data_IF_587472318300
#
_entry.id   IF_587472318300
#
_cell.length_a   1.000
_cell.length_b   1.000
_cell.length_c   1.000
_cell.angle_alpha   90.00
_cell.angle_beta   90.00
_cell.angle_gamma   90.00
#
_symmetry.space_group_name_H-M   'P 1'
#
loop_
_entity.id
_entity.type
_entity.pdbx_description
1 polymer ?
#
# COMPACT_ATOMS: atom_id res chain seq x y z
N UNK A 1 -0.71 27.35 6.09
CA UNK A 1 -0.49 26.61 4.49
C UNK A 1 -1.88 24.90 5.21
N UNK A 2 -2.11 25.24 3.99
CA UNK A 2 -3.62 24.05 3.67
C UNK A 2 -2.67 22.59 3.42
N UNK A 3 -3.20 21.35 3.72
CA UNK A 3 -2.59 19.99 3.26
C UNK A 3 -2.33 20.12 1.89
N UNK A 4 -3.50 20.28 1.13
CA UNK A 4 -3.07 20.49 -0.32
C UNK A 4 -2.40 21.17 -1.07
N UNK A 5 -1.84 22.11 -0.26
CA UNK A 5 -0.46 23.07 -0.44
C UNK A 5 0.15 21.76 -0.46
N UNK A 6 0.87 21.56 0.50
CA UNK A 6 1.49 20.41 0.74
C UNK A 6 2.08 19.29 -0.13
N UNK A 7 0.81 18.46 -0.91
CA UNK A 7 0.45 17.70 -1.74
C UNK A 7 0.85 17.88 -2.98
N UNK A 8 0.38 19.66 -3.13
CA UNK A 8 0.71 20.06 -4.35
C UNK A 8 2.43 20.57 -4.80
N UNK A 9 3.09 20.80 -3.60
CA UNK A 9 4.69 20.96 -3.52
C UNK A 9 5.24 19.62 -4.25
N UNK A 10 4.82 18.71 -3.12
CA UNK A 10 5.50 17.18 -3.59
C UNK A 10 5.23 16.73 -5.00
N UNK A 11 3.57 16.86 -5.52
CA UNK A 11 3.61 16.57 -6.69
C UNK A 11 4.69 17.23 -7.73
N UNK A 12 4.14 18.55 -7.93
CA UNK A 12 5.16 19.31 -8.35
C UNK A 12 6.67 19.20 -8.13
N UNK A 13 7.61 18.83 -7.21
CA UNK A 13 8.39 18.22 -7.33
C UNK A 13 9.17 16.99 -7.93
N UNK A 14 8.07 16.00 -7.86
CA UNK A 14 8.16 14.43 -8.58
C UNK A 14 8.22 15.13 -9.61
N UNK A 15 6.98 15.58 -10.62
CA UNK A 15 6.98 15.93 -12.33
C UNK A 15 8.63 16.99 -12.53
N UNK A 16 8.67 17.37 -11.91
CA UNK A 16 10.09 18.69 -12.13
C UNK A 16 10.94 17.46 -12.16
N UNK A 17 11.43 16.52 -10.95
CA UNK A 17 12.37 15.28 -10.91
C UNK A 17 12.41 14.48 -12.10
N UNK A 18 11.29 13.97 -12.52
CA UNK A 18 11.16 13.48 -13.84
C UNK A 18 11.17 14.10 -15.28
N UNK A 19 11.18 15.61 -15.26
CA UNK A 19 11.52 16.24 -16.33
C UNK A 19 10.07 16.87 -16.90
N UNK A 20 9.20 16.73 -16.35
CA UNK A 20 8.01 17.52 -16.20
C UNK A 20 7.57 19.10 -16.45
N UNK A 21 6.97 19.36 -17.37
CA UNK A 21 6.61 21.13 -17.43
C UNK A 21 5.14 20.71 -16.53
N UNK A 22 4.61 20.05 -16.52
CA UNK A 22 2.84 19.87 -15.85
C UNK A 22 3.26 20.24 -14.64
N UNK A 23 2.14 20.94 -14.14
CA UNK A 23 1.71 21.01 -12.91
C UNK A 23 0.59 20.92 -12.36
N UNK A 24 0.25 20.68 -11.19
CA UNK A 24 -0.57 20.38 -10.30
C UNK A 24 -2.12 21.03 -10.77
N UNK A 25 -2.67 21.24 -11.32
CA UNK A 25 -3.99 22.34 -11.40
C UNK A 25 -4.55 22.10 -9.82
N UNK A 26 -5.27 20.50 -9.73
CA UNK A 26 -6.07 20.68 -8.45
C UNK A 26 -5.43 19.27 -8.03
N UNK A 27 -6.03 19.16 -6.25
CA UNK A 27 -5.67 18.44 -5.64
C UNK A 27 -7.23 18.05 -4.50
N UNK A 28 -7.57 16.63 -4.95
CA UNK A 28 -9.01 16.48 -4.11
C UNK A 28 -8.50 15.26 -3.08
N UNK A 29 -8.92 16.26 -1.94
CA UNK A 29 -8.60 16.02 -0.51
C UNK A 29 -9.84 15.04 -0.31
N UNK A 30 -10.44 14.23 -0.97
CA UNK A 30 -11.72 13.19 -0.89
C UNK A 30 -11.73 12.25 0.36
N UNK A 31 -12.23 12.11 1.41
CA UNK A 31 -12.06 11.29 2.28
C UNK A 31 -11.74 9.86 2.14
N UNK A 32 -10.96 9.01 2.62
CA UNK A 32 -10.39 7.72 1.82
C UNK A 32 -11.63 6.81 1.47
N UNK A 33 -12.31 6.87 1.24
CA UNK A 33 -13.50 5.90 0.56
C UNK A 33 -14.17 6.47 -0.92
N UNK A 34 -13.55 6.63 -2.21
CA UNK A 34 -14.01 7.28 -3.06
C UNK A 34 -15.52 6.26 -3.75
N UNK A 35 -15.41 5.33 -3.42
CA UNK A 35 -16.00 3.97 -3.89
C UNK A 35 -16.84 3.34 -3.22
N UNK A 36 -18.03 3.84 -3.02
CA UNK A 36 -19.27 2.63 -2.46
C UNK A 36 -19.53 1.92 -3.69
N UNK A 37 -19.43 0.47 -4.00
CA UNK A 37 -20.45 -0.19 -5.09
C UNK A 37 -21.48 -0.15 -4.00
N UNK A 38 -22.71 0.10 -5.10
CA UNK A 38 -23.92 -0.33 -4.35
C UNK A 38 -24.18 -1.89 -4.59
N UNK A 39 -23.73 -2.59 -5.14
CA UNK A 39 -23.04 -4.08 -5.32
C UNK A 39 -22.37 -4.94 -4.45
N UNK A 40 -23.20 -5.15 -3.16
CA UNK A 40 -21.97 -5.88 -2.13
C UNK A 40 -21.15 -6.82 -2.30
N UNK A 41 -21.24 -7.51 -3.92
CA UNK A 41 -20.41 -7.96 -4.06
C UNK A 41 -18.55 -7.46 -4.96
N UNK A 42 -18.72 -6.37 -5.03
CA UNK A 42 -17.89 -5.61 -5.45
C UNK A 42 -16.85 -5.27 -4.36
N UNK A 43 -15.21 -5.27 -4.50
CA UNK A 43 -14.37 -4.76 -3.50
C UNK A 43 -14.34 -3.14 -3.76
N UNK A 44 -14.51 -2.42 -2.36
CA UNK A 44 -14.38 -1.19 -2.13
C UNK A 44 -12.69 -0.19 -2.26
N UNK A 45 -12.90 0.67 -3.01
CA UNK A 45 -11.59 1.39 -2.93
C UNK A 45 -11.14 2.13 -2.35
N UNK A 46 -10.38 2.33 -1.40
CA UNK A 46 -9.66 3.33 -0.45
C UNK A 46 -8.51 3.94 -1.15
N UNK A 47 -8.31 5.33 -1.36
CA UNK A 47 -7.73 6.21 -2.51
C UNK A 47 -7.29 7.17 -0.86
N UNK A 48 -5.86 6.95 -0.83
CA UNK A 48 -5.31 7.73 0.13
C UNK A 48 -4.76 9.29 -0.23
N UNK A 49 -4.37 9.65 -1.46
CA UNK A 49 -4.51 11.39 -2.44
C UNK A 49 -4.64 10.95 -3.77
N UNK A 50 -5.33 11.99 -4.06
CA UNK A 50 -5.64 12.02 -5.53
C UNK A 50 -5.81 13.51 -5.77
N UNK A 51 -5.27 13.68 -7.27
CA UNK A 51 -4.67 14.74 -7.44
C UNK A 51 -4.60 14.74 -9.17
N UNK A 52 -5.12 15.81 -9.48
CA UNK A 52 -5.28 17.02 -11.10
C UNK A 52 -4.03 17.52 -11.49
N UNK A 53 -3.71 17.43 -12.90
CA UNK A 53 -3.06 18.13 -13.60
C UNK A 53 -3.23 18.93 -14.42
N UNK A 54 -2.66 19.93 -14.27
CA UNK A 54 -3.17 21.06 -15.62
C UNK A 54 -3.69 20.55 -17.46
N UNK A 55 -3.45 19.08 -17.62
CA UNK A 55 -3.58 18.25 -18.75
C UNK A 55 -4.78 17.18 -18.50
N UNK A 56 -5.29 17.17 -17.43
CA UNK A 56 -6.09 16.58 -16.43
C UNK A 56 -5.40 14.98 -16.27
N UNK A 57 -4.35 14.61 -16.20
CA UNK A 57 -3.65 13.40 -15.94
C UNK A 57 -4.26 13.70 -14.96
N UNK A 58 -4.40 12.07 -13.88
CA UNK A 58 -5.00 11.73 -12.30
C UNK A 58 -3.78 11.05 -12.29
N UNK A 59 -3.53 11.10 -10.90
CA UNK A 59 -2.03 10.67 -10.21
C UNK A 59 -2.75 10.37 -8.40
N UNK A 60 -2.47 9.17 -8.20
CA UNK A 60 -3.31 8.82 -7.29
C UNK A 60 -1.59 8.41 -6.33
N UNK A 61 -1.51 8.83 -4.93
CA UNK A 61 -0.51 9.10 -3.96
C UNK A 61 -1.06 8.08 -3.08
N UNK A 62 0.10 7.30 -2.52
CA UNK A 62 0.19 5.67 -1.91
C UNK A 62 1.24 5.62 -0.83
N UNK A 63 1.16 5.38 0.26
CA UNK A 63 2.53 5.18 1.17
C UNK A 63 2.15 3.97 1.99
N UNK A 64 3.23 3.17 1.97
CA UNK A 64 3.38 1.87 2.41
C UNK A 64 4.88 1.76 3.06
N UNK A 65 4.24 1.44 4.59
CA UNK A 65 5.68 0.75 5.56
C UNK A 65 6.09 -0.54 4.85
N UNK A 66 5.00 -1.81 4.29
CA UNK A 66 4.84 -2.93 3.84
C UNK A 66 5.01 -3.07 2.49
N UNK A 67 5.69 -3.08 1.26
CA UNK A 67 5.29 -3.10 0.55
C UNK A 67 5.95 -4.56 -0.71
N UNK A 68 4.56 -5.49 -0.95
CA UNK A 68 4.67 -6.47 -1.38
C UNK A 68 3.97 -6.85 -2.40
N UNK A 69 3.87 -8.39 -2.93
CA UNK A 69 3.02 -8.56 -4.16
C UNK A 69 1.16 -8.33 -4.22
N UNK A 70 0.94 -8.38 -2.81
CA UNK A 70 -0.63 -7.77 -2.42
C UNK A 70 -0.30 -6.53 -2.54
N UNK A 71 0.48 -4.92 -2.36
CA UNK A 71 0.38 -4.12 -3.08
C UNK A 71 0.82 -3.18 -3.97
N UNK A 72 1.31 -4.26 -4.86
CA UNK A 72 1.51 -4.52 -6.52
C UNK A 72 0.33 -4.14 -7.13
N UNK A 73 -0.84 -5.82 -6.77
CA UNK A 73 -1.87 -5.93 -7.35
C UNK A 73 -2.77 -4.57 -7.00
N UNK A 74 -2.89 -4.29 -5.55
CA UNK A 74 -3.83 -3.34 -5.07
C UNK A 74 -3.54 -2.21 -6.15
N UNK A 75 -2.12 -1.72 -6.51
CA UNK A 75 -1.86 -0.65 -7.26
C UNK A 75 -2.31 -0.73 -8.81
N UNK A 76 -1.55 -1.86 -9.42
CA UNK A 76 -2.63 -2.33 -10.77
C UNK A 76 -4.32 -2.11 -10.26
N UNK A 77 -4.92 -2.48 -9.51
CA UNK A 77 -6.28 -2.02 -9.50
C UNK A 77 -7.05 -1.21 -9.37
N UNK A 78 -6.25 -0.34 -8.41
CA UNK A 78 -6.38 1.49 -8.52
C UNK A 78 -6.54 1.97 -9.56
N UNK A 79 -5.04 1.89 -10.30
CA UNK A 79 -4.67 2.97 -11.27
C UNK A 79 -5.60 2.46 -12.42
N UNK A 80 -6.08 0.64 -12.71
CA UNK A 80 -7.30 0.65 -13.64
C UNK A 80 -8.52 1.39 -13.60
N UNK A 81 -8.96 0.89 -12.19
CA UNK A 81 -10.27 1.12 -11.84
C UNK A 81 -10.26 3.14 -12.43
N UNK A 82 -9.11 4.11 -11.51
CA UNK A 82 -9.23 5.03 -11.84
C UNK A 82 -9.18 5.54 -13.20
N UNK A 83 -8.48 4.69 -14.61
CA UNK A 83 -8.58 4.74 -15.47
C UNK A 83 -10.31 4.67 -16.44
N UNK A 84 -10.28 3.35 -15.93
CA UNK A 84 -11.47 3.23 -16.88
C UNK A 84 -12.91 3.77 -15.96
N UNK A 85 -12.96 4.51 -15.45
CA UNK A 85 -13.84 5.07 -14.45
C UNK A 85 -14.48 6.91 -14.62
N UNK A 86 -12.92 6.96 -15.67
CA UNK A 86 -13.06 8.59 -16.54
C UNK A 86 -14.21 8.85 -17.12
N UNK A 87 -14.43 7.70 -17.66
CA UNK A 87 -15.31 7.56 -18.97
C UNK A 87 -16.93 7.58 -19.03
N UNK A 88 -17.84 8.27 -19.06
CA UNK A 88 -19.18 8.25 -19.31
C UNK A 88 -19.91 7.22 -20.51
N UNK A 89 -20.95 6.88 -20.21
CA UNK A 89 -21.67 6.01 -21.22
C UNK A 89 -21.66 6.84 -22.24
N UNK A 90 -21.55 5.66 -23.74
CA UNK A 90 -20.92 6.63 -25.00
C UNK A 90 -20.04 7.62 -25.17
N UNK A 91 -19.19 7.76 -24.40
CA UNK A 91 -17.87 8.41 -24.92
C UNK A 91 -16.90 7.57 -25.44
N UNK A 92 -16.27 8.76 -26.33
CA UNK A 92 -14.79 7.93 -26.41
C UNK A 92 -13.55 7.35 -25.89
N UNK A 93 -13.28 6.27 -26.00
CA UNK A 93 -11.75 5.86 -24.97
C UNK A 93 -11.00 7.47 -24.92
N UNK A 94 -10.85 8.06 -26.41
CA UNK A 94 -9.66 8.84 -26.21
C UNK A 94 -10.03 9.75 -25.43
N UNK A 95 -10.61 10.11 -24.70
CA UNK A 95 -11.16 11.22 -23.71
C UNK A 95 -10.52 10.76 -22.22
N UNK A 96 -10.26 9.05 -22.04
CA UNK A 96 -9.39 8.95 -20.90
C UNK A 96 -7.97 9.71 -20.97
N UNK A 97 -7.81 9.78 -19.81
CA UNK A 97 -6.63 10.71 -19.27
C UNK A 97 -5.62 9.83 -18.77
N UNK A 98 -4.51 9.92 -18.92
CA UNK A 98 -2.95 8.87 -18.44
C UNK A 98 -3.49 9.18 -16.95
N UNK A 99 -3.27 7.81 -16.13
CA UNK A 99 -3.47 7.64 -14.51
C UNK A 99 -2.05 7.40 -14.06
N UNK A 100 -1.47 7.85 -13.18
CA UNK A 100 -0.39 7.59 -12.83
C UNK A 100 -0.30 7.38 -11.35
N UNK A 101 -0.20 6.08 -10.65
CA UNK A 101 0.07 5.11 -9.32
C UNK A 101 1.03 5.83 -8.66
N UNK A 102 1.30 6.88 -8.23
CA UNK A 102 3.14 7.00 -6.90
C UNK A 102 2.96 6.53 -5.84
N UNK A 103 3.73 5.21 -5.61
CA UNK A 103 3.81 4.66 -4.38
C UNK A 103 4.74 4.70 -3.40
N UNK A 104 4.81 5.33 -2.49
CA UNK A 104 6.02 5.20 -1.79
C UNK A 104 6.53 4.24 -1.05
N UNK A 105 7.76 3.80 -0.59
CA UNK A 105 7.90 2.58 0.10
C UNK A 105 9.04 2.61 0.77
N UNK A 106 8.72 1.87 2.02
CA UNK A 106 10.42 1.95 2.79
C UNK A 106 11.00 0.97 2.99
N UNK A 107 10.54 -0.54 1.87
CA UNK A 107 11.04 -1.74 2.16
C UNK A 107 11.81 -2.10 1.30
N UNK A 108 12.65 -3.09 1.46
CA UNK A 108 13.55 -3.47 0.04
C UNK A 108 12.58 -4.49 -0.87
N UNK A 109 11.74 -4.48 -1.48
CA UNK A 109 10.72 -4.89 -1.79
C UNK A 109 11.42 -5.47 -3.04
N UNK A 110 12.36 -4.10 -3.82
CA UNK A 110 12.57 -4.20 -5.32
C UNK A 110 14.18 -5.01 -5.23
N UNK A 111 14.75 -5.50 -6.41
CA UNK A 111 15.94 -6.37 -6.19
C UNK A 111 17.43 -5.21 -6.85
N UNK A 112 16.34 -4.50 -7.59
CA UNK A 112 17.44 -3.21 -7.72
C UNK A 112 18.17 -2.21 -6.40
N UNK A 113 18.81 -0.87 -7.00
CA UNK A 113 19.39 -0.14 -5.96
C UNK A 113 18.40 1.30 -6.50
N UNK A 114 17.52 1.27 -7.62
CA UNK A 114 17.20 2.51 -7.96
C UNK A 114 15.89 3.25 -7.01
N UNK A 115 16.67 4.07 -7.00
CA UNK A 115 15.31 5.19 -6.10
C UNK A 115 14.07 5.64 -6.38
N UNK A 116 14.03 5.81 -8.01
CA UNK A 116 12.36 5.76 -8.79
C UNK A 116 12.82 4.93 -9.81
N UNK A 117 11.37 3.95 -10.01
CA UNK A 117 11.26 2.85 -10.46
C UNK A 117 9.68 3.17 -11.25
N UNK A 118 9.79 3.38 -12.38
CA UNK A 118 8.40 3.49 -13.67
C UNK A 118 8.51 2.32 -14.72
N UNK A 119 6.99 2.14 -14.31
CA UNK A 119 6.28 0.77 -14.39
C UNK A 119 5.14 0.84 -15.89
N UNK A 120 5.52 0.93 -17.13
CA UNK A 120 4.55 1.14 -17.71
C UNK A 120 4.46 -0.44 -18.91
N UNK A 121 3.42 -0.13 -19.41
CA UNK A 121 2.93 -1.32 -20.97
C UNK A 121 3.93 -1.26 -22.07
N UNK A 122 4.74 -2.64 -21.76
CA UNK A 122 5.68 -2.28 -23.31
C UNK A 122 5.31 -4.14 -23.69
N UNK A 123 5.82 -3.74 -24.68
CA UNK A 123 6.37 -4.75 -25.49
C UNK A 123 7.50 -5.52 -24.87
N UNK A 124 7.28 -7.27 -24.86
CA UNK A 124 8.45 -7.97 -24.32
C UNK A 124 9.37 -7.81 -24.83
N UNK A 125 9.46 -7.96 -26.31
CA UNK A 125 10.46 -8.48 -27.18
C UNK A 125 11.47 -6.87 -27.58
N UNK A 126 10.79 -6.01 -27.96
CA UNK A 126 11.11 -4.60 -28.32
C UNK A 126 11.39 -3.35 -27.31
N UNK A 127 11.10 -3.62 -25.94
CA UNK A 127 9.90 -2.95 -24.95
C UNK A 127 9.65 -1.98 -25.56
N UNK A 128 8.99 -1.63 -26.51
CA UNK A 128 7.92 -0.64 -27.19
C UNK A 128 6.67 -0.16 -26.37
N UNK A 129 7.12 0.86 -25.72
CA UNK A 129 5.65 1.25 -25.03
C UNK A 129 4.89 0.85 -25.98
N UNK A 130 3.17 0.85 -25.29
CA UNK A 130 2.06 0.99 -25.79
C UNK A 130 1.28 1.67 -26.16
N UNK A 131 1.22 2.96 -25.48
CA UNK A 131 0.98 3.79 -25.88
C UNK A 131 1.17 4.61 -23.83
N UNK A 132 1.54 5.88 -24.01
CA UNK A 132 2.39 6.82 -23.44
C UNK A 132 1.43 7.56 -22.24
N UNK A 133 0.27 7.57 -22.75
CA UNK A 133 -1.44 8.26 -22.17
C UNK A 133 -1.97 7.03 -21.58
N UNK A 134 -1.56 5.95 -21.45
CA UNK A 134 -2.25 4.81 -20.23
C UNK A 134 -2.12 5.17 -19.13
N UNK A 135 -1.13 4.06 -18.03
CA UNK A 135 -1.19 4.02 -16.95
C UNK A 135 0.18 3.81 -16.73
N UNK A 136 0.57 4.26 -15.70
CA UNK A 136 1.99 4.47 -14.84
C UNK A 136 1.81 3.99 -13.47
N UNK A 137 2.76 2.99 -13.09
CA UNK A 137 3.01 2.63 -11.65
C UNK A 137 4.50 3.28 -11.59
N UNK A 138 4.09 4.17 -10.77
CA UNK A 138 5.84 4.31 -9.81
C UNK A 138 5.98 4.03 -8.48
N UNK A 139 7.23 3.28 -8.39
CA UNK A 139 7.73 3.21 -7.26
C UNK A 139 9.19 4.26 -6.66
N UNK A 140 8.67 4.51 -5.42
CA UNK A 140 9.62 6.13 -5.36
C UNK A 140 10.26 5.16 -3.88
N UNK A 141 11.22 4.73 -3.89
CA UNK A 141 12.38 3.88 -2.56
C UNK A 141 12.95 5.36 -1.50
N UNK A 142 11.76 5.21 -0.50
CA UNK A 142 12.13 5.97 0.58
C UNK A 142 13.75 5.50 1.14
N UNK A 143 13.83 4.80 1.41
CA UNK A 143 15.34 3.92 1.46
C UNK A 143 16.44 4.20 0.89
N UNK A 144 16.41 4.62 -0.36
CA UNK A 144 17.07 4.58 -1.22
C UNK A 144 16.97 6.43 -1.77
N UNK A 145 16.66 7.20 -0.91
CA UNK A 145 16.63 8.69 -1.27
C UNK A 145 17.98 9.09 -0.91
N UNK A 146 18.55 9.81 -2.39
CA UNK A 146 19.76 10.24 -2.95
C UNK A 146 20.18 11.34 -1.35
N UNK A 147 21.83 11.13 -0.74
CA UNK A 147 21.94 11.75 0.21
C UNK A 147 22.13 13.22 -0.63
N UNK A 148 22.75 13.30 -1.59
CA UNK A 148 22.86 14.35 -1.87
C UNK A 148 22.40 14.61 -4.04
N UNK A 149 22.09 15.74 -3.65
CA UNK A 149 21.42 16.07 -5.36
C UNK A 149 21.96 17.09 -6.08
N UNK A 150 22.90 16.73 -7.59
CA UNK A 150 23.59 18.09 -7.57
C UNK A 150 22.68 19.06 -8.85
N UNK A 151 21.47 18.61 -8.86
CA UNK A 151 20.40 19.61 -9.65
C UNK A 151 19.76 19.92 -8.95
N UNK A 152 18.84 21.61 -8.53
CA UNK A 152 17.74 22.14 -7.69
C UNK A 152 16.58 21.26 -8.23
N UNK A 153 16.34 20.82 -9.71
CA UNK A 153 15.58 20.24 -9.98
C UNK A 153 14.73 18.81 -9.24
N UNK A 154 15.93 18.47 -8.77
CA UNK A 154 16.06 17.24 -7.84
C UNK A 154 16.07 17.18 -6.12
N UNK A 155 16.53 17.79 -5.80
CA UNK A 155 16.41 18.72 -4.68
C UNK A 155 15.47 18.58 -3.99
N UNK A 156 14.35 19.06 -4.04
CA UNK A 156 12.76 19.48 -3.40
C UNK A 156 12.38 17.64 -3.12
N UNK A 157 12.24 17.23 -4.47
CA UNK A 157 11.42 15.76 -4.25
C UNK A 157 12.44 14.84 -2.86
N UNK A 158 13.71 14.89 -3.23
CA UNK A 158 14.55 14.35 -1.99
C UNK A 158 14.28 14.32 -0.63
N UNK A 159 13.87 16.60 -0.56
CA UNK A 159 13.70 16.78 0.64
C UNK A 159 12.45 16.08 1.00
N UNK A 160 11.67 16.19 0.47
CA UNK A 160 10.18 15.58 0.84
C UNK A 160 10.76 14.01 1.12
N UNK A 161 11.43 13.26 0.72
CA UNK A 161 11.31 12.20 0.46
C UNK A 161 11.67 11.79 2.39
N UNK A 162 13.25 12.52 2.43
CA UNK A 162 13.40 12.75 3.77
C UNK A 162 13.08 13.14 4.78
N UNK A 163 12.05 14.06 4.75
CA UNK A 163 11.30 14.51 5.60
C UNK A 163 9.83 13.50 5.82
N UNK A 164 9.36 12.64 4.83
CA UNK A 164 8.63 12.22 5.10
C UNK A 164 9.27 10.14 6.35
N UNK A 165 10.07 10.32 5.79
CA UNK A 165 11.23 8.80 6.89
C UNK A 165 11.88 9.43 8.29
N UNK A 166 11.41 10.73 7.78
CA UNK A 166 12.10 11.84 9.21
C UNK A 166 11.15 11.26 10.58
N UNK A 167 11.69 10.07 11.47
CA UNK A 167 11.34 9.74 12.67
C UNK A 167 11.38 10.76 14.60
N UNK A 168 11.62 12.18 14.28
CA UNK A 168 11.55 12.56 15.04
C UNK A 168 11.69 14.00 14.17
N UNK A 169 11.40 15.07 15.25
CA UNK A 169 11.08 16.18 15.04
C UNK A 169 12.60 17.13 14.78
N UNK A 170 12.86 16.64 15.61
CA UNK A 170 14.53 17.43 15.28
C UNK A 170 14.95 16.86 13.58
N UNK A 171 14.64 16.03 13.28
CA UNK A 171 15.34 15.43 11.80
C UNK A 171 14.48 16.14 11.30
N UNK A 172 13.03 16.00 11.30
CA UNK A 172 12.46 17.38 10.77
C UNK A 172 13.05 18.39 10.23
N UNK A 173 13.08 18.93 11.41
CA UNK A 173 13.37 20.30 11.31
C UNK A 173 15.15 20.70 10.85
N UNK A 174 15.94 19.81 10.66
CA UNK A 174 17.23 19.62 10.10
C UNK A 174 16.84 19.86 8.65
N UNK A 175 16.28 18.40 7.92
CA UNK A 175 15.34 18.22 7.15
C UNK A 175 15.46 19.70 5.96
N UNK A 176 14.04 20.15 6.78
CA UNK A 176 13.29 21.39 6.49
C UNK A 176 14.47 22.47 6.19
N UNK A 177 15.85 22.85 7.20
CA UNK A 177 16.68 23.87 6.86
C UNK A 177 16.01 25.57 7.06
N UNK A 178 14.76 25.33 7.03
CA UNK A 178 14.19 27.13 7.95
C UNK A 178 13.70 27.22 6.92
N UNK A 179 12.58 26.09 5.69
CA UNK A 179 11.79 26.33 4.36
C UNK A 179 10.74 26.06 5.18
N UNK A 180 10.17 27.43 4.72
CA UNK A 180 8.91 27.44 5.37
C UNK A 180 7.69 26.90 4.88
N UNK A 181 7.50 26.50 4.03
CA UNK A 181 6.38 24.99 3.31
C UNK A 181 6.85 23.60 4.56
N UNK A 182 8.00 23.24 4.99
CA UNK A 182 8.31 22.37 5.64
C UNK A 182 8.19 22.71 7.06
N UNK A 183 8.44 23.69 7.83
CA UNK A 183 8.42 24.30 9.23
C UNK A 183 7.24 24.52 9.30
N UNK A 184 6.49 24.88 8.15
CA UNK A 184 4.69 24.92 8.27
C UNK A 184 4.07 23.60 8.59
N UNK A 185 4.45 22.50 7.76
CA UNK A 185 3.89 21.02 7.38
C UNK A 185 4.98 20.28 9.21
N UNK A 186 5.44 21.07 9.88
CA UNK A 186 6.26 20.20 11.52
C UNK A 186 4.98 20.81 12.46
N UNK A 187 4.57 22.06 12.50
CA UNK A 187 3.70 22.35 12.90
C UNK A 187 1.94 21.53 13.33
N UNK A 188 1.52 21.46 12.00
CA UNK A 188 0.86 20.61 11.42
C UNK A 188 0.37 19.10 12.22
N UNK A 189 1.80 18.53 11.90
CA UNK A 189 1.63 17.26 12.17
C UNK A 189 1.86 17.51 13.99
N UNK A 190 2.92 18.18 14.47
CA UNK A 190 2.45 18.53 16.20
C UNK A 190 0.96 18.47 16.16
N UNK A 191 0.00 19.63 16.03
CA UNK A 191 -1.15 19.74 16.01
C UNK A 191 -1.83 18.35 15.76
N UNK A 192 -1.59 17.81 14.92
CA UNK A 192 -2.35 16.41 14.34
C UNK A 192 -2.24 15.34 15.28
N UNK A 193 -1.20 15.06 15.98
CA UNK A 193 -0.28 14.40 16.64
C UNK A 193 -1.02 14.06 18.20
N UNK A 194 -1.24 15.72 18.72
CA UNK A 194 -1.50 15.49 19.73
C UNK A 194 -3.50 16.23 19.93
N UNK A 195 -3.74 16.14 18.70
CA UNK A 195 -5.09 15.82 18.92
C UNK A 195 -5.44 14.43 19.58
N UNK A 196 -6.73 14.84 20.93
CA UNK A 196 -7.28 13.55 21.13
C UNK A 196 -7.94 12.56 20.77
N UNK A 197 -8.97 13.31 19.27
CA UNK A 197 -9.18 11.97 18.54
C UNK A 197 -8.42 11.42 18.36
N UNK A 198 -6.94 11.70 17.76
CA UNK A 198 -5.69 10.87 17.44
C UNK A 198 -5.27 10.48 18.28
N UNK A 199 -5.22 10.68 19.26
CA UNK A 199 -4.69 10.08 20.41
C UNK A 199 -5.43 8.50 20.64
N UNK A 200 -7.04 9.02 20.98
CA UNK A 200 -7.71 7.84 21.16
C UNK A 200 -7.93 6.79 19.62
N UNK A 201 -8.11 7.39 18.13
CA UNK A 201 -7.80 6.16 17.60
C UNK A 201 -6.65 5.61 17.35
N UNK A 202 -5.36 5.77 17.79
CA UNK A 202 -4.24 5.11 17.84
C UNK A 202 -4.30 4.15 18.71
N UNK A 203 -4.77 4.61 19.82
CA UNK A 203 -4.90 3.34 21.46
C UNK A 203 -6.16 2.36 20.64
N UNK A 204 -7.18 2.73 20.02
CA UNK A 204 -8.38 1.40 19.70
C UNK A 204 -7.79 0.58 18.98
N UNK A 205 -7.11 1.05 17.97
CA UNK A 205 -6.06 0.54 17.01
C UNK A 205 -5.08 -0.09 16.88
N UNK A 206 -4.33 0.10 18.01
CA UNK A 206 -3.05 -0.79 18.67
C UNK A 206 -4.05 -2.03 19.19
N UNK A 207 -4.78 -1.96 20.60
CA UNK A 207 -5.56 -2.30 20.80
C UNK A 207 -6.56 -3.46 20.13
N UNK A 208 -6.71 -3.48 18.62
CA UNK A 208 -7.70 -4.45 17.67
C UNK A 208 -6.52 -4.65 16.93
N UNK A 209 -5.26 -4.60 17.05
CA UNK A 209 -4.66 -5.07 16.09
C UNK A 209 -3.62 -6.30 17.07
N UNK A 210 -3.88 -6.37 18.37
CA UNK A 210 -3.63 -6.94 19.43
C UNK A 210 -4.40 -8.25 19.65
N UNK A 211 -5.52 -7.63 19.57
CA UNK A 211 -6.79 -8.79 19.28
C UNK A 211 -6.60 -9.89 18.15
N UNK A 212 -6.39 -9.30 16.99
CA UNK A 212 -6.45 -9.92 15.96
C UNK A 212 -4.88 -10.87 15.79
N UNK A 213 -3.79 -9.99 16.45
CA UNK A 213 -2.83 -11.15 15.97
C UNK A 213 -3.16 -12.34 17.69
N UNK A 214 -3.79 -12.08 18.51
CA UNK A 214 -4.38 -12.76 19.89
C UNK A 214 -5.16 -14.55 19.10
N UNK A 215 -6.46 -13.50 18.10
CA UNK A 215 -7.32 -14.72 17.74
C UNK A 215 -6.16 -15.25 16.27
N UNK A 216 -5.15 -14.51 15.79
CA UNK A 216 -4.81 -15.66 14.52
C UNK A 216 -4.05 -16.27 15.31
N UNK A 217 -2.98 -16.17 16.38
CA UNK A 217 -1.71 -17.26 16.97
C UNK A 217 -2.86 -18.30 18.08
N UNK A 218 -3.86 -17.95 17.77
CA UNK A 218 -5.06 -19.05 18.85
C UNK A 218 -5.41 -20.32 17.66
N UNK A 219 -5.55 -19.30 17.12
CA UNK A 219 -6.61 -20.21 15.12
C UNK A 219 -4.73 -21.02 14.86
N UNK A 220 -3.88 -20.41 14.72
CA UNK A 220 -2.59 -21.32 13.92
C UNK A 220 -2.30 -22.27 14.87
N UNK A 221 -2.49 -22.23 16.09
CA UNK A 221 -2.06 -23.40 17.35
C UNK A 221 -3.07 -24.36 17.27
N UNK A 222 -3.98 -23.89 17.19
CA UNK A 222 -5.17 -24.89 17.21
C UNK A 222 -5.15 -26.00 16.02
N UNK A 223 -4.85 -24.81 14.67
CA UNK A 223 -4.69 -25.49 13.59
C UNK A 223 -3.69 -26.63 13.20
N UNK A 224 -2.38 -26.11 14.22
CA UNK A 224 -0.89 -26.78 14.42
C UNK A 224 -1.47 -28.42 14.89
N UNK A 225 -2.27 -28.16 15.94
CA UNK A 225 -2.29 -29.35 16.99
C UNK A 225 -3.17 -30.55 16.62
N UNK A 226 -4.25 -29.93 15.34
CA UNK A 226 -5.13 -30.81 14.74
C UNK A 226 -4.42 -31.37 13.42
N UNK A 227 -3.43 -30.49 12.99
CA UNK A 227 -2.67 -31.25 11.65
C UNK A 227 -1.48 -32.49 12.15
N UNK A 228 -0.97 -31.63 13.60
CA UNK A 228 -0.16 -33.16 14.45
C UNK A 228 -0.91 -34.30 14.53
N UNK A 229 -2.02 -33.87 15.33
CA UNK A 229 -3.42 -34.98 15.54
C UNK A 229 -3.43 -35.70 14.76
N UNK A 230 -3.62 -35.21 13.35
CA UNK A 230 -4.42 -35.99 12.09
C UNK A 230 -3.11 -36.81 11.96
N UNK A 231 -1.79 -36.09 11.45
CA UNK A 231 -0.40 -37.22 10.97
C UNK A 231 -0.29 -38.45 12.21
N UNK A 232 -0.91 -38.53 13.38
CA UNK A 232 -0.33 -39.26 14.31
C UNK A 232 -1.25 -40.20 14.33
N UNK A 233 -2.54 -39.91 14.30
CA UNK A 233 -3.66 -41.11 13.91
C UNK A 233 -3.88 -41.91 13.08
N UNK A 234 -3.03 -41.08 11.68
CA UNK A 234 -3.29 -41.75 10.31
C UNK A 234 -1.65 -42.62 10.08
N UNK A 235 -0.76 -42.20 10.94
CA UNK A 235 0.21 -43.15 10.96
C UNK A 235 -0.07 -44.18 11.85
N UNK A 236 -0.92 -43.96 13.26
CA UNK A 236 -1.04 -45.07 13.80
C UNK A 236 -2.12 -46.37 13.48
N UNK A 237 -3.22 -45.33 12.32
CA UNK A 237 -3.93 -46.23 11.43
C UNK A 237 -3.37 -47.87 10.53
N UNK A 238 -1.98 -47.59 10.19
CA UNK A 238 -1.97 -48.45 9.18
C UNK A 238 -1.16 -49.60 10.39
N UNK A 239 -1.43 -49.78 11.45
CA UNK A 239 -0.26 -50.80 12.57
C UNK A 239 -1.71 -51.04 13.49
N UNK A 240 -2.79 -50.44 13.68
CA UNK A 240 -3.46 -50.72 14.95
C UNK A 240 -5.19 -50.14 14.47
N UNK A 241 -6.01 -51.00 15.19
CA UNK A 241 -7.72 -50.66 14.97
C UNK A 241 -7.98 -49.30 15.24
N UNK A 242 -9.38 -48.97 14.47
CA UNK A 242 -9.86 -47.80 14.88
C UNK A 242 -10.37 -48.13 16.51
N UNK A 243 -10.63 -49.41 17.47
CA UNK A 243 -11.00 -49.00 18.76
C UNK A 243 -9.83 -48.46 19.47
N UNK A 244 -8.64 -49.07 18.94
CA UNK A 244 -7.44 -49.23 20.00
C UNK A 244 -6.70 -47.77 20.02
N UNK A 245 -7.26 -47.26 18.81
CA UNK A 245 -6.72 -45.66 18.45
C UNK A 245 -7.35 -45.04 19.56
N UNK A 246 -9.03 -44.82 19.18
CA UNK A 246 -9.83 -44.90 20.14
C UNK A 246 -9.79 -44.65 21.52
N UNK A 247 -9.79 -46.07 22.29
CA UNK A 247 -9.09 -46.12 23.15
C UNK A 247 -7.90 -45.70 24.17
N UNK A 248 -6.83 -45.57 22.87
CA UNK A 248 -5.13 -45.07 23.58
C UNK A 248 -5.38 -43.54 23.06
N UNK A 249 -5.59 -43.06 22.50
CA UNK A 249 -6.13 -41.28 22.49
C UNK A 249 -7.08 -40.74 23.45
N UNK A 250 -8.14 -41.61 23.99
CA UNK A 250 -9.24 -40.96 24.69
C UNK A 250 -10.58 -40.49 23.71
N UNK A 251 -11.11 -40.55 22.50
CA UNK A 251 -11.29 -40.20 21.75
C UNK A 251 -12.88 -41.10 21.47
N UNK A 252 -13.96 -40.48 20.56
CA UNK A 252 -14.70 -41.57 19.71
C UNK A 252 -14.59 -42.32 18.88
N UNK A 253 -14.68 -43.51 18.09
CA UNK A 253 -14.14 -44.18 16.87
C UNK A 253 -14.50 -43.24 16.19
N UNK A 254 -15.76 -42.10 15.80
CA UNK A 254 -16.52 -41.85 14.88
C UNK A 254 -14.94 -40.33 14.95
N UNK A 255 -14.42 -40.00 16.02
CA UNK A 255 -13.44 -38.74 15.44
C UNK A 255 -12.57 -39.30 15.46
N UNK A 256 -11.53 -40.84 15.35
CA UNK A 256 -10.51 -41.20 14.88
C UNK A 256 -10.88 -41.39 12.72
N UNK A 257 -12.38 -41.60 12.96
CA UNK A 257 -12.55 -41.66 11.38
C UNK A 257 -12.72 -40.43 10.52
N UNK A 258 -12.61 -39.47 11.06
CA UNK A 258 -12.84 -38.23 10.55
C UNK A 258 -11.58 -37.72 10.69
N UNK A 259 -10.70 -37.98 11.50
CA UNK A 259 -9.07 -37.63 11.34
C UNK A 259 -8.20 -38.19 10.28
N UNK A 260 -8.78 -39.84 10.29
CA UNK A 260 -8.16 -40.77 9.31
C UNK A 260 -8.86 -40.05 7.76
N UNK A 261 -9.88 -39.98 7.81
CA UNK A 261 -10.37 -39.31 6.23
C UNK A 261 -9.99 -37.59 5.93
N UNK A 262 -9.38 -37.11 6.82
CA UNK A 262 -9.08 -35.25 6.35
C UNK A 262 -7.70 -35.66 5.73
N UNK A 263 -8.13 -34.79 4.54
CA UNK A 263 -7.01 -34.33 3.67
C UNK A 263 -5.46 -33.40 4.36
N UNK A 264 -4.87 -34.18 4.67
CA UNK A 264 -3.65 -32.60 4.88
C UNK A 264 -3.07 -31.59 4.30
#
# INVERSE_FOLDING_TARGET
>A
MSIPEYVKDFVNAYLEYCGSLLKVAYVNTIPQKYIQNDNVALHDYYLDILVTLSNNEIYNIEIYNDFGNEQCKKSVAYTSWLYSHQLKKQETYSKANKVTSINLITNEFLENNEFLNDYQLRNEFTSKILLNDLMDIVLIRLDKTPEKEYTKRKQRLNQWCKFIVANSYEKMEEVAKGDEMFMSSIEVIKDFVNDPAVINFKKNDQSRIIDACTIAENKGEIKGETKERTKMIQAFSKVLSCEKIAKTLNLSEKEVKNYMNTVL
#
